data_IF_969015922930
#
_entry.id   IF_969015922930
#
_cell.length_a   1.000
_cell.length_b   1.000
_cell.length_c   1.000
_cell.angle_alpha   90.00
_cell.angle_beta   90.00
_cell.angle_gamma   90.00
#
_symmetry.space_group_name_H-M   'P 1'
#
loop_
_entity.id
_entity.type
_entity.pdbx_description
1 polymer ?
#
# COMPACT_ATOMS: atom_id res chain seq x y z
N UNK A 1 -2.13 -3.05 13.22
CA UNK A 1 -2.46 -3.31 14.32
C UNK A 1 -2.58 -1.95 14.93
N UNK A 2 -2.05 -0.83 14.04
CA UNK A 2 -2.76 0.78 14.60
C UNK A 2 -4.35 0.99 14.32
N UNK A 3 -5.27 0.43 13.60
CA UNK A 3 -6.68 0.47 12.77
C UNK A 3 -7.55 0.40 14.35
N UNK A 4 -7.33 -0.23 15.17
CA UNK A 4 -7.69 -0.90 16.45
C UNK A 4 -8.26 0.59 17.32
N UNK A 5 -6.76 1.14 17.51
CA UNK A 5 -6.74 2.31 18.48
C UNK A 5 -7.81 3.64 18.64
N UNK A 6 -8.43 3.59 17.70
CA UNK A 6 -9.15 4.89 17.83
C UNK A 6 -10.64 4.42 18.53
N UNK A 7 -11.41 3.34 17.61
CA UNK A 7 -12.26 2.32 17.33
C UNK A 7 -12.10 1.80 19.26
N UNK A 8 -11.10 0.75 19.76
CA UNK A 8 -11.49 0.86 21.01
C UNK A 8 -10.98 2.21 22.49
N UNK A 9 -10.51 2.74 22.12
CA UNK A 9 -10.91 4.47 22.88
C UNK A 9 -12.21 4.57 22.81
N UNK A 10 -12.82 4.64 21.91
CA UNK A 10 -14.25 5.05 21.76
C UNK A 10 -15.18 4.74 22.26
N UNK A 11 -14.98 3.01 22.52
CA UNK A 11 -15.51 1.83 23.08
C UNK A 11 -15.35 1.94 24.31
N UNK A 12 -14.22 2.23 25.14
CA UNK A 12 -13.61 2.53 26.57
C UNK A 12 -14.28 3.87 26.94
N UNK A 13 -14.61 4.96 26.26
CA UNK A 13 -15.42 5.61 26.75
C UNK A 13 -16.84 5.46 26.35
N UNK A 14 -17.46 4.68 25.83
CA UNK A 14 -18.50 4.12 25.88
C UNK A 14 -19.09 3.04 27.47
N UNK A 15 -18.07 2.02 27.56
CA UNK A 15 -18.25 1.63 29.33
C UNK A 15 -17.67 2.24 29.88
N UNK A 16 -17.30 3.46 30.01
CA UNK A 16 -16.83 4.52 30.90
C UNK A 16 -18.05 5.08 31.26
N UNK A 17 -19.29 4.33 31.86
CA UNK A 17 -20.74 4.93 32.60
C UNK A 17 -20.57 5.13 34.21
N UNK A 18 -20.63 6.10 34.45
CA UNK A 18 -21.34 6.03 36.49
C UNK A 18 -20.32 7.45 36.78
N UNK A 19 -21.13 8.08 37.47
CA UNK A 19 -20.76 9.23 38.15
C UNK A 19 -20.07 9.81 38.67
N UNK A 20 -19.01 8.95 39.42
CA UNK A 20 -17.99 9.16 39.45
C UNK A 20 -16.71 8.55 38.44
N UNK A 21 -17.16 8.55 37.47
CA UNK A 21 -16.18 8.41 36.11
C UNK A 21 -15.77 9.69 35.81
N UNK A 22 -16.09 11.13 36.05
CA UNK A 22 -16.29 12.08 35.13
C UNK A 22 -14.56 12.82 34.80
N UNK A 23 -13.48 12.54 35.34
CA UNK A 23 -12.48 12.20 35.27
C UNK A 23 -11.51 11.83 33.93
N UNK A 24 -12.23 10.58 34.31
CA UNK A 24 -11.79 9.40 33.39
C UNK A 24 -12.06 9.20 32.17
N UNK A 25 -13.89 10.06 32.10
CA UNK A 25 -13.95 10.36 31.13
C UNK A 25 -13.96 11.02 30.16
N UNK A 26 -13.33 12.19 30.72
CA UNK A 26 -12.25 13.68 30.23
C UNK A 26 -11.10 13.16 29.65
N UNK A 27 -10.84 12.72 30.37
CA UNK A 27 -9.26 11.92 29.90
C UNK A 27 -9.33 11.30 28.96
N UNK A 28 -10.54 10.44 28.42
CA UNK A 28 -10.79 9.57 27.15
C UNK A 28 -10.91 10.64 25.98
N UNK A 29 -11.71 11.42 26.53
CA UNK A 29 -12.33 12.43 25.24
C UNK A 29 -10.90 13.35 24.74
N UNK A 30 -10.18 13.51 25.81
CA UNK A 30 -9.06 14.31 25.20
C UNK A 30 -7.78 13.11 24.36
N UNK A 31 -7.73 12.10 24.92
CA UNK A 31 -6.63 11.44 23.67
C UNK A 31 -7.74 10.76 22.20
N UNK A 32 -9.17 10.74 22.76
CA UNK A 32 -9.87 10.51 21.42
C UNK A 32 -9.38 12.04 20.80
N UNK A 33 -9.68 12.90 20.20
CA UNK A 33 -9.20 14.21 20.37
C UNK A 33 -7.55 13.81 19.78
N UNK A 34 -7.37 14.19 20.41
CA UNK A 34 -5.24 13.64 20.08
C UNK A 34 -5.78 12.79 18.89
N UNK A 35 -5.91 11.79 19.21
CA UNK A 35 -5.50 10.66 17.94
C UNK A 35 -6.03 10.81 17.12
N UNK A 36 -7.47 11.52 17.00
CA UNK A 36 -8.15 12.14 16.01
C UNK A 36 -7.45 12.75 15.15
N UNK A 37 -6.54 14.25 15.40
CA UNK A 37 -6.29 14.72 15.04
C UNK A 37 -4.48 14.42 14.52
N UNK A 38 -3.81 13.66 15.03
CA UNK A 38 -2.89 12.63 14.27
C UNK A 38 -3.27 12.00 12.76
N UNK A 39 -4.13 11.34 13.39
CA UNK A 39 -5.12 10.52 12.58
C UNK A 39 -5.24 11.53 11.03
N UNK A 40 -6.12 12.69 11.00
CA UNK A 40 -6.42 13.61 10.55
C UNK A 40 -5.05 14.22 9.61
N UNK A 41 -4.05 14.54 10.11
CA UNK A 41 -2.59 14.99 9.98
C UNK A 41 -2.09 14.52 9.36
N UNK A 42 -2.15 12.81 9.61
CA UNK A 42 -1.23 11.44 8.67
C UNK A 42 -2.09 11.68 7.37
N UNK A 43 -3.17 11.47 7.34
CA UNK A 43 -3.82 11.41 6.04
C UNK A 43 -4.18 12.62 4.97
N UNK A 44 -4.27 13.60 5.45
CA UNK A 44 -3.49 15.19 4.92
C UNK A 44 -2.00 14.95 4.02
N UNK A 45 -1.27 14.72 4.37
CA UNK A 45 -0.30 14.12 4.09
C UNK A 45 0.14 13.15 2.83
N UNK A 46 -0.73 12.25 3.35
CA UNK A 46 -0.74 10.79 1.81
C UNK A 46 -0.91 11.52 0.64
N UNK A 47 -1.52 12.21 0.00
CA UNK A 47 -1.53 13.22 -1.13
C UNK A 47 -0.46 13.42 -1.43
N UNK A 48 0.12 14.02 -0.65
CA UNK A 48 1.72 14.62 -1.35
C UNK A 48 2.49 13.64 -1.26
N UNK A 49 2.51 13.20 -0.56
CA UNK A 49 3.32 11.55 -0.90
C UNK A 49 3.20 10.99 -1.93
N UNK A 50 2.06 10.40 -2.18
CA UNK A 50 1.71 10.03 -3.64
C UNK A 50 1.86 10.66 -4.52
N UNK A 51 1.99 12.23 -4.53
CA UNK A 51 2.44 12.76 -6.10
C UNK A 51 4.12 12.69 -5.84
N UNK A 52 5.01 12.83 -4.86
CA UNK A 52 6.21 12.95 -4.91
C UNK A 52 6.53 11.34 -5.57
N UNK A 53 6.02 10.39 -5.15
CA UNK A 53 6.03 9.02 -5.64
C UNK A 53 5.18 8.77 -6.91
N UNK A 54 5.08 9.55 -7.90
CA UNK A 54 4.29 9.97 -9.31
C UNK A 54 3.20 9.36 -9.06
N UNK A 55 2.45 9.33 -8.23
CA UNK A 55 0.82 9.08 -8.25
C UNK A 55 0.30 10.02 -8.02
N UNK A 56 -0.41 10.42 -9.13
CA UNK A 56 -1.53 11.64 -9.33
C UNK A 56 -2.78 11.83 -7.88
N UNK A 57 -3.38 10.74 -7.84
CA UNK A 57 -4.61 10.41 -6.63
C UNK A 57 -4.26 9.27 -5.93
N UNK A 58 -4.95 8.96 -4.84
CA UNK A 58 -4.79 7.75 -3.66
C UNK A 58 -5.73 6.51 -4.83
N UNK A 59 -6.57 6.76 -5.53
CA UNK A 59 -7.38 5.66 -6.30
C UNK A 59 -6.48 4.83 -7.23
N UNK A 60 -5.34 6.02 -7.76
CA UNK A 60 -4.72 5.74 -9.07
C UNK A 60 -3.78 4.49 -8.16
N UNK A 61 -2.97 5.39 -7.36
CA UNK A 61 -2.39 4.14 -6.00
C UNK A 61 -2.52 2.55 -5.70
N UNK A 62 -4.31 2.87 -5.21
CA UNK A 62 -4.87 1.86 -4.70
C UNK A 62 -5.08 0.55 -5.60
N UNK A 63 -5.38 1.20 -6.97
CA UNK A 63 -5.83 0.17 -8.15
C UNK A 63 -4.33 -0.66 -8.54
N UNK A 64 -3.05 0.49 -8.35
CA UNK A 64 -2.12 -0.07 -8.96
C UNK A 64 -1.61 -1.71 -8.07
N UNK A 65 -1.69 -0.87 -6.54
CA UNK A 65 -1.56 -1.59 -5.39
C UNK A 65 -2.43 -3.43 -5.25
N UNK A 66 -3.50 -3.25 -5.74
CA UNK A 66 -4.49 -4.38 -6.05
C UNK A 66 -3.86 -5.04 -6.62
N UNK A 67 -3.24 -4.50 -7.82
CA UNK A 67 -2.88 -5.43 -9.17
C UNK A 67 -1.49 -5.90 -8.70
N UNK A 68 -0.50 -4.94 -8.24
CA UNK A 68 0.65 -5.86 -7.79
C UNK A 68 -0.18 -6.67 -7.12
N UNK A 69 -0.57 -6.94 -5.61
CA UNK A 69 -1.30 -8.11 -5.09
C UNK A 69 -1.53 -9.09 -5.78
N UNK A 70 -2.31 -9.14 -6.74
CA UNK A 70 -2.81 -10.11 -7.45
C UNK A 70 -1.57 -10.91 -8.52
N UNK A 71 -0.25 -10.12 -8.97
CA UNK A 71 0.43 -10.61 -9.22
C UNK A 71 1.03 -12.17 -8.28
N UNK A 72 1.29 -11.04 -7.14
CA UNK A 72 2.10 -12.02 -5.85
C UNK A 72 1.51 -13.00 -5.43
N UNK A 73 -0.28 -12.96 -5.08
CA UNK A 73 -1.03 -13.97 -4.63
C UNK A 73 -0.79 -14.87 -5.71
N UNK A 74 -1.29 -14.70 -6.99
CA UNK A 74 -0.74 -15.79 -8.22
C UNK A 74 0.31 -16.55 -7.79
N UNK A 75 1.26 -16.01 -7.77
CA UNK A 75 2.79 -16.57 -7.98
C UNK A 75 2.48 -17.62 -6.49
N UNK A 76 2.20 -17.27 -5.52
CA UNK A 76 1.78 -17.99 -3.76
C UNK A 76 1.33 -19.24 -4.41
N UNK A 77 0.11 -18.46 -5.14
CA UNK A 77 -0.75 -20.13 -4.85
C UNK A 77 0.00 -21.18 -6.31
N UNK A 78 0.16 -20.52 -6.99
CA UNK A 78 0.78 -21.51 -8.01
C UNK A 78 2.38 -22.58 -7.35
N UNK A 79 3.08 -21.69 -6.64
CA UNK A 79 4.12 -22.32 -5.98
C UNK A 79 3.52 -23.02 -5.11
N UNK A 80 2.35 -22.85 -4.36
CA UNK A 80 1.83 -23.73 -3.25
C UNK A 80 0.84 -24.82 -3.84
N UNK A 81 0.52 -25.00 -5.24
CA UNK A 81 0.47 -25.91 -5.82
C UNK A 81 1.35 -26.25 -6.76
N UNK A 82 2.20 -26.46 -6.78
CA UNK A 82 3.18 -26.99 -7.06
C UNK A 82 4.20 -27.72 -6.19
N UNK A 83 4.29 -27.09 -4.95
CA UNK A 83 4.65 -28.22 -3.69
C UNK A 83 3.44 -28.91 -3.28
N UNK A 84 2.49 -28.36 -3.30
CA UNK A 84 1.66 -29.74 -3.02
C UNK A 84 1.73 -30.79 -3.96
N UNK A 85 1.69 -30.35 -5.34
CA UNK A 85 2.00 -31.85 -6.49
C UNK A 85 3.23 -32.38 -6.57
N UNK A 86 4.10 -31.98 -6.15
CA UNK A 86 5.45 -32.56 -5.75
C UNK A 86 5.98 -33.47 -4.39
N UNK A 87 5.23 -33.14 -3.04
CA UNK A 87 5.19 -33.63 -2.30
C UNK A 87 3.90 -35.29 -2.32
N UNK A 88 2.91 -34.87 -3.09
CA UNK A 88 1.70 -36.13 -3.04
C UNK A 88 2.63 -37.17 -4.68
N UNK A 89 3.11 -36.92 -5.87
CA UNK A 89 4.05 -37.62 -6.69
C UNK A 89 5.32 -37.72 -6.59
N UNK A 90 5.81 -38.04 -6.34
CA UNK A 90 7.32 -37.78 -6.11
C UNK A 90 8.38 -39.08 -7.38
N UNK A 91 7.30 -39.12 -8.62
CA UNK A 91 7.64 -39.39 -9.64
C UNK A 91 8.68 -39.01 -10.89
N UNK A 92 10.07 -39.34 -10.49
CA UNK A 92 11.20 -38.18 -11.19
C UNK A 92 10.76 -38.19 -12.63
N UNK A 93 9.32 -38.98 -13.31
CA UNK A 93 9.10 -38.52 -14.73
C UNK A 93 8.03 -37.30 -15.09
N UNK A 94 7.07 -36.76 -13.54
CA UNK A 94 6.51 -36.08 -13.52
C UNK A 94 7.19 -34.67 -12.75
N UNK A 95 8.03 -35.02 -11.77
CA UNK A 95 8.87 -33.71 -11.65
C UNK A 95 9.25 -33.12 -12.37
N UNK A 96 10.31 -33.59 -13.56
CA UNK A 96 10.94 -32.99 -14.65
C UNK A 96 10.18 -32.26 -15.16
N UNK A 97 9.06 -32.87 -15.63
CA UNK A 97 7.64 -31.90 -16.39
C UNK A 97 7.55 -30.50 -15.69
N UNK A 98 7.06 -30.56 -14.41
CA UNK A 98 6.75 -29.49 -13.71
C UNK A 98 7.82 -28.25 -13.26
N UNK A 99 8.11 -27.81 -14.20
CA UNK A 99 8.75 -26.41 -13.36
C UNK A 99 8.04 -25.98 -12.53
N UNK A 100 8.95 -25.29 -11.57
CA UNK A 100 8.25 -24.30 -10.28
C UNK A 100 8.34 -22.51 -10.91
N UNK A 101 6.81 -22.39 -10.36
CA UNK A 101 7.15 -20.85 -10.97
C UNK A 101 8.39 -20.03 -10.81
N UNK A 102 8.28 -18.86 -11.72
CA UNK A 102 9.94 -17.75 -11.71
C UNK A 102 9.75 -16.66 -11.04
N UNK A 103 10.59 -16.42 -10.21
CA UNK A 103 10.49 -15.57 -9.19
C UNK A 103 10.18 -13.86 -10.39
N UNK A 104 11.51 -14.26 -10.94
CA UNK A 104 12.46 -12.97 -11.98
C UNK A 104 10.44 -12.80 -12.89
N UNK A 105 9.94 -13.51 -13.26
CA UNK A 105 8.74 -12.84 -14.28
C UNK A 105 7.91 -11.94 -13.39
N UNK A 106 7.89 -12.66 -11.46
CA UNK A 106 7.19 -11.90 -10.72
C UNK A 106 7.39 -10.30 -10.69
N UNK A 107 8.58 -10.34 -10.55
CA UNK A 107 9.17 -8.95 -10.02
C UNK A 107 9.73 -8.15 -11.49
N UNK A 108 9.43 -8.46 -12.72
CA UNK A 108 9.79 -8.10 -14.20
C UNK A 108 8.28 -7.52 -14.06
N UNK A 109 6.85 -8.35 -14.05
CA UNK A 109 5.68 -7.79 -14.03
C UNK A 109 5.13 -6.56 -12.95
N UNK A 110 5.65 -6.84 -11.95
CA UNK A 110 5.59 -5.61 -10.57
C UNK A 110 5.92 -4.16 -11.04
N UNK A 111 8.00 -4.54 -11.89
CA UNK A 111 8.17 -3.22 -12.43
C UNK A 111 7.42 -2.51 -12.98
N UNK A 112 6.66 -3.43 -14.69
CA UNK A 112 6.35 -3.05 -15.23
C UNK A 112 4.62 -2.19 -14.95
N UNK A 113 4.24 -3.11 -13.99
CA UNK A 113 2.97 -2.29 -13.17
C UNK A 113 2.90 -1.12 -12.63
N UNK A 114 4.21 -0.94 -12.28
CA UNK A 114 4.63 0.39 -11.38
C UNK A 114 5.14 1.50 -12.54
N UNK A 115 5.73 1.62 -13.70
CA UNK A 115 5.66 2.26 -14.46
C UNK A 115 5.35 2.79 -15.06
N UNK A 116 4.20 1.46 -16.06
CA UNK A 116 2.92 2.23 -16.71
C UNK A 116 2.12 3.22 -15.94
N UNK A 117 1.70 2.78 -14.63
CA UNK A 117 0.98 3.63 -13.54
C UNK A 117 1.31 4.82 -12.73
N UNK A 118 2.83 5.16 -12.53
CA UNK A 118 3.42 6.22 -12.22
C UNK A 118 3.36 7.28 -13.06
N UNK A 119 2.93 8.36 -13.33
CA UNK A 119 3.26 9.49 -13.97
C UNK A 119 4.45 9.87 -14.54
N UNK A 120 4.76 9.40 -15.35
CA UNK A 120 6.19 10.14 -16.28
C UNK A 120 6.19 11.73 -15.59
N UNK A 121 6.82 12.04 -14.89
CA UNK A 121 7.52 13.47 -14.82
C UNK A 121 7.85 13.96 -15.80
N UNK A 122 7.02 15.57 -15.96
CA UNK A 122 6.71 15.86 -17.44
C UNK A 122 7.93 16.32 -17.58
N UNK A 123 8.42 15.72 -18.91
CA UNK A 123 9.79 15.98 -19.15
C UNK A 123 9.78 17.88 -19.72
N UNK A 124 10.79 17.92 -18.73
CA UNK A 124 11.14 19.57 -18.41
C UNK A 124 11.23 19.82 -19.75
N UNK A 125 10.64 20.81 -20.10
CA UNK A 125 11.03 21.20 -21.86
C UNK A 125 12.48 22.02 -21.44
N UNK A 126 13.82 21.83 -21.75
CA UNK A 126 14.74 22.58 -21.81
C UNK A 126 13.96 24.67 -21.98
N UNK A 127 14.43 25.05 -21.26
CA UNK A 127 13.95 26.98 -21.87
C UNK A 127 14.98 26.65 -23.23
N UNK A 128 14.69 26.10 -23.87
CA UNK A 128 15.50 27.55 -24.76
C UNK A 128 15.73 28.83 -24.62
N UNK A 129 16.78 28.87 -23.80
CA UNK A 129 17.27 30.66 -24.08
C UNK A 129 17.14 31.29 -25.38
N UNK A 130 16.38 31.64 -25.16
CA UNK A 130 16.62 32.78 -27.12
C UNK A 130 17.27 33.80 -26.48
N UNK A 131 18.64 33.27 -27.11
CA UNK A 131 19.88 34.18 -27.62
C UNK A 131 19.17 35.32 -28.24
N UNK A 132 18.69 36.49 -27.24
CA UNK A 132 18.72 38.05 -28.16
C UNK A 132 20.37 38.35 -28.01
N UNK A 133 20.50 38.13 -29.40
CA UNK A 133 21.55 38.47 -30.39
C UNK A 133 20.91 40.36 -30.76
N UNK A 134 21.47 41.02 -29.82
CA UNK A 134 21.35 42.53 -30.45
C UNK A 134 21.86 42.72 -31.26
N UNK A 135 21.26 43.75 -32.18
CA UNK A 135 21.02 44.58 -33.41
C UNK A 135 20.51 45.61 -33.98
#
# INVERSE_FOLDING_TARGET
MQDKVLPQLKQQLADTKGLFKGKERKALEVKIKETETEIADRLDKIPDTLKEDGYPDVQVFMRTFREMESVVEQYNRDLAEWEYQVSRKPTATANEKRRPPEKQSVLKHLREIQERNKQKPPQRRRKKSIDRDSR
#
